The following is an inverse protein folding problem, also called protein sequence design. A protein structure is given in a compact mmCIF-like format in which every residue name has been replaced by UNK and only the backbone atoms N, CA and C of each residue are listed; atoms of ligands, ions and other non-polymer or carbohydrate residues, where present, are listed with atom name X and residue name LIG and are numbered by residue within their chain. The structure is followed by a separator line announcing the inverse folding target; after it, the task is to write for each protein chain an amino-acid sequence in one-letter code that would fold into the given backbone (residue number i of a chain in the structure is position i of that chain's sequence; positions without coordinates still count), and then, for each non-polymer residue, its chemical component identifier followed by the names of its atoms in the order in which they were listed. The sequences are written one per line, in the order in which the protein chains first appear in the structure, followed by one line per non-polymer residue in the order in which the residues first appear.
data_IF_737541329616
#
_entry.id   IF_737541329616
#
_cell.length_a   1.000
_cell.length_b   1.000
_cell.length_c   1.000
_cell.angle_alpha   90.00
_cell.angle_beta   90.00
_cell.angle_gamma   90.00
#
_symmetry.space_group_name_H-M   'P 1'
#
loop_
_entity.id
_entity.type
_entity.pdbx_description
1 polymer ?
#
# COMPACT_ATOMS: atom_id res chain seq x y z
N UNK A 1 0.54 14.78 -3.99
CA UNK A 1 0.55 16.44 -3.92
C UNK A 1 -0.05 15.98 -2.48
N UNK A 2 0.45 16.20 -1.57
CA UNK A 2 0.12 16.03 0.11
C UNK A 2 0.39 17.84 0.94
N UNK A 3 -0.39 17.95 1.31
CA UNK A 3 -0.98 19.45 1.86
C UNK A 3 -1.44 19.25 3.54
N UNK A 4 -1.38 20.71 3.91
CA UNK A 4 -1.55 20.52 5.59
C UNK A 4 -3.68 21.11 5.59
N UNK A 5 -3.81 20.84 6.61
CA UNK A 5 -5.29 21.22 6.90
C UNK A 5 -5.38 22.65 6.81
N UNK A 6 -4.49 23.84 6.84
CA UNK A 6 -4.48 24.69 6.82
C UNK A 6 -4.64 25.39 5.32
N UNK A 7 -4.30 24.64 4.37
CA UNK A 7 -4.06 24.93 2.72
C UNK A 7 -5.74 25.47 2.51
N UNK A 8 -5.98 26.91 1.85
CA UNK A 8 -7.34 26.55 1.04
C UNK A 8 -7.81 26.38 -0.51
N UNK A 9 -8.88 26.37 -0.63
CA UNK A 9 -9.07 25.81 -1.97
C UNK A 9 -8.55 26.44 -3.19
N UNK A 10 -7.88 27.65 -2.88
CA UNK A 10 -7.62 28.46 -4.00
C UNK A 10 -6.25 28.13 -3.96
N UNK A 11 -5.36 28.18 -3.07
CA UNK A 11 -4.38 27.61 -2.80
C UNK A 11 -3.72 26.19 -3.34
N UNK A 12 -5.00 25.17 -3.54
CA UNK A 12 -4.49 24.00 -4.17
C UNK A 12 -4.54 24.17 -5.74
N UNK A 13 -6.04 24.97 -5.98
CA UNK A 13 -5.66 25.15 -7.71
C UNK A 13 -4.60 26.00 -7.95
N UNK A 14 -4.25 26.95 -7.27
CA UNK A 14 -2.17 27.45 -7.88
C UNK A 14 -1.61 26.71 -7.66
N UNK A 15 -1.15 26.57 -6.89
CA UNK A 15 -0.27 24.76 -6.61
C UNK A 15 -0.38 23.86 -7.94
N UNK A 16 -1.38 22.97 -8.51
CA UNK A 16 -1.85 22.30 -9.43
C UNK A 16 -1.76 23.11 -10.66
N UNK A 17 -2.22 24.49 -10.78
CA UNK A 17 -1.60 24.96 -11.96
C UNK A 17 -0.01 25.12 -12.28
N UNK A 18 0.56 25.89 -11.02
CA UNK A 18 2.26 26.00 -11.15
C UNK A 18 2.90 24.68 -11.71
N UNK A 19 2.27 23.58 -11.26
CA UNK A 19 2.89 22.66 -11.93
C UNK A 19 2.53 22.38 -13.22
N UNK A 20 1.38 22.37 -13.50
CA UNK A 20 1.34 21.54 -14.98
C UNK A 20 1.80 22.83 -15.69
N UNK A 21 1.72 24.28 -15.40
CA UNK A 21 2.43 25.09 -16.62
C UNK A 21 3.66 24.99 -16.28
N UNK A 22 4.72 24.48 -15.57
CA UNK A 22 5.86 24.20 -15.24
C UNK A 22 6.40 22.59 -15.94
N UNK A 23 5.39 21.83 -16.12
CA UNK A 23 5.58 20.64 -16.63
C UNK A 23 5.30 21.07 -18.23
N UNK A 24 4.46 21.60 -18.73
CA UNK A 24 4.11 22.26 -20.04
C UNK A 24 5.33 22.72 -20.64
N UNK A 25 6.22 23.59 -19.75
CA UNK A 25 7.10 24.51 -20.31
C UNK A 25 8.27 23.46 -20.44
N UNK A 26 8.33 22.43 -19.19
CA UNK A 26 9.77 21.04 -20.04
C UNK A 26 9.11 20.21 -21.20
N UNK A 27 8.22 20.57 -22.12
CA UNK A 27 7.73 19.78 -22.80
C UNK A 27 6.86 18.23 -22.74
N UNK A 28 6.36 18.51 -21.36
CA UNK A 28 5.54 16.98 -20.77
C UNK A 28 4.62 17.08 -21.42
N UNK A 29 4.06 15.92 -22.29
CA UNK A 29 3.03 15.95 -23.17
C UNK A 29 1.51 15.40 -22.15
N UNK A 30 1.83 14.15 -21.47
CA UNK A 30 1.20 13.75 -20.43
C UNK A 30 1.77 13.39 -18.98
N UNK A 31 0.30 13.97 -17.92
CA UNK A 31 0.94 13.70 -16.44
C UNK A 31 -0.70 12.90 -15.93
N UNK A 32 0.21 11.72 -15.24
CA UNK A 32 -0.50 10.85 -14.31
C UNK A 32 -0.44 11.11 -12.72
N UNK A 33 -1.91 11.61 -12.84
CA UNK A 33 -1.55 11.41 -10.90
C UNK A 33 -2.52 10.55 -10.36
N UNK A 34 -2.01 9.27 -9.59
CA UNK A 34 -2.35 8.47 -8.46
C UNK A 34 -2.90 9.38 -7.20
N UNK A 35 -4.10 9.21 -7.23
CA UNK A 35 -4.59 10.24 -5.40
C UNK A 35 -4.66 8.88 -4.34
N UNK A 36 -4.28 9.55 -3.43
CA UNK A 36 -4.18 8.81 -2.22
C UNK A 36 -5.61 8.51 -2.27
N UNK A 37 -6.00 7.31 -1.49
CA UNK A 37 -7.13 7.46 -0.68
C UNK A 37 -7.93 7.98 0.47
N UNK A 38 -9.01 8.43 -0.10
CA UNK A 38 -9.59 9.36 1.11
C UNK A 38 -9.77 8.79 2.79
N UNK A 39 -9.60 7.64 2.58
CA UNK A 39 -9.18 7.02 4.36
C UNK A 39 -8.23 7.15 4.48
N UNK A 40 -6.93 7.68 4.25
CA UNK A 40 -5.88 7.76 4.50
C UNK A 40 -5.32 9.29 5.21
N UNK A 41 -6.68 10.45 4.58
CA UNK A 41 -6.70 11.70 5.02
C UNK A 41 -6.97 11.74 5.66
N UNK A 42 -6.44 13.01 7.04
CA UNK A 42 -7.15 13.39 8.63
C UNK A 42 -8.62 13.85 8.22
N UNK A 43 -8.87 14.54 6.87
CA UNK A 43 -9.92 15.06 6.63
C UNK A 43 -10.54 14.90 5.51
N UNK A 44 -11.97 14.73 4.96
CA UNK A 44 -12.86 15.09 3.64
C UNK A 44 -11.66 15.72 2.85
N UNK A 45 -11.15 15.41 1.75
CA UNK A 45 -10.26 16.10 1.02
C UNK A 45 -10.41 15.67 -0.33
N UNK A 46 -11.42 16.59 -1.34
CA UNK A 46 -11.03 16.21 -2.55
C UNK A 46 -10.76 16.95 -3.60
N UNK A 47 -10.57 18.70 -3.15
CA UNK A 47 -9.96 19.38 -4.00
C UNK A 47 -9.03 19.02 -4.95
N UNK A 48 -8.19 18.59 -4.65
CA UNK A 48 -7.23 18.00 -6.11
C UNK A 48 -7.79 17.09 -7.04
N UNK A 49 -8.57 16.35 -6.49
CA UNK A 49 -9.63 15.23 -7.75
C UNK A 49 -10.86 16.92 -8.52
N UNK A 50 -11.33 17.45 -7.72
CA UNK A 50 -12.05 18.79 -8.39
C UNK A 50 -11.70 19.63 -9.54
N UNK A 51 -10.14 20.21 -9.37
CA UNK A 51 -9.00 20.97 -9.98
C UNK A 51 -8.71 20.10 -11.25
N UNK A 52 -8.50 18.97 -11.03
CA UNK A 52 -8.05 17.64 -11.73
C UNK A 52 -8.78 17.84 -13.11
N UNK A 53 -10.54 17.62 -12.56
CA UNK A 53 -11.63 17.43 -13.41
C UNK A 53 -11.45 18.65 -13.93
N UNK A 54 -11.41 20.16 -13.49
CA UNK A 54 -11.68 21.19 -13.60
C UNK A 54 -10.87 21.32 -14.83
N UNK A 55 -9.53 21.13 -14.82
CA UNK A 55 -8.48 21.11 -16.09
C UNK A 55 -8.57 19.49 -17.13
N UNK A 56 -10.01 19.61 -17.03
CA UNK A 56 -10.24 18.26 -18.17
C UNK A 56 -9.65 17.30 -18.40
N UNK A 57 -8.82 16.45 -17.13
CA UNK A 57 -8.59 15.40 -16.49
C UNK A 57 -9.11 14.47 -16.68
N UNK A 58 -9.18 13.29 -17.48
CA UNK A 58 -9.60 12.29 -17.93
C UNK A 58 -9.23 11.12 -16.80
N UNK A 59 -10.51 10.16 -16.15
CA UNK A 59 -10.10 9.49 -15.34
C UNK A 59 -9.83 7.98 -15.90
N UNK A 60 -8.19 7.62 -16.14
CA UNK A 60 -7.72 6.82 -16.62
C UNK A 60 -7.62 5.63 -16.21
N UNK A 61 -7.71 5.07 -14.73
CA UNK A 61 -7.95 3.97 -13.94
C UNK A 61 -8.67 4.17 -12.92
N UNK A 62 -9.09 3.41 -12.08
CA UNK A 62 -9.75 2.99 -10.76
C UNK A 62 -9.45 1.18 -10.49
N UNK A 63 -9.62 1.74 -8.97
CA UNK A 63 -8.85 0.59 -8.22
C UNK A 63 -9.91 0.42 -7.35
N UNK A 64 -10.56 -0.51 -6.57
CA UNK A 64 -11.36 -1.18 -5.55
C UNK A 64 -10.34 -1.07 -4.24
N UNK A 65 -10.34 -0.67 -3.21
CA UNK A 65 -9.74 -0.62 -2.75
C UNK A 65 -10.09 -1.07 -0.99
N UNK A 66 -9.72 -1.77 -0.13
CA UNK A 66 -10.46 -2.22 1.15
C UNK A 66 -9.54 -2.04 1.95
N UNK A 67 -9.85 -1.49 3.45
CA UNK A 67 -9.58 -1.43 4.37
C UNK A 67 -10.04 -2.01 5.82
N UNK A 68 -8.89 -2.03 6.74
CA UNK A 68 -10.17 -2.77 8.17
C UNK A 68 -9.92 -1.55 8.81
N UNK A 69 -10.82 -1.27 9.58
CA UNK A 69 -10.84 0.53 10.56
C UNK A 69 -10.53 -0.92 11.98
N UNK A 70 -9.43 -0.87 12.70
CA UNK A 70 -9.22 -1.27 13.84
C UNK A 70 -10.14 -0.55 15.00
N UNK A 71 -10.32 0.57 14.69
CA UNK A 71 -11.42 1.58 15.72
C UNK A 71 -12.70 0.99 15.95
N UNK A 72 -13.20 -0.01 14.79
CA UNK A 72 -14.49 -0.72 14.95
C UNK A 72 -14.27 -2.02 15.47
N UNK A 73 -15.26 -2.71 15.70
CA UNK A 73 -15.29 -4.48 16.23
C UNK A 73 -14.95 -5.47 14.86
N UNK A 74 -13.91 -5.84 15.05
CA UNK A 74 -13.11 -7.03 13.71
C UNK A 74 -14.60 -7.74 14.37
N UNK A 75 -15.29 -8.04 12.74
CA UNK A 75 -16.27 -8.89 11.99
C UNK A 75 -15.67 -10.09 11.03
N UNK A 76 -15.49 -10.92 12.01
CA UNK A 76 -14.44 -11.98 11.24
C UNK A 76 -15.61 -12.62 10.40
N UNK A 77 -15.64 -13.05 8.98
CA UNK A 77 -17.18 -14.00 8.29
C UNK A 77 -16.85 -15.51 8.71
N UNK A 78 -17.88 -15.83 9.31
CA UNK A 78 -18.05 -17.36 9.51
C UNK A 78 -17.27 -18.78 8.79
N UNK A 79 -17.14 -18.08 7.40
CA UNK A 79 -16.18 -19.01 6.31
C UNK A 79 -14.36 -19.15 6.75
N UNK A 80 -13.89 -17.55 7.35
CA UNK A 80 -12.81 -17.49 7.81
C UNK A 80 -12.34 -18.15 8.73
N UNK A 81 -13.93 -18.08 10.11
CA UNK A 81 -13.76 -18.94 11.36
C UNK A 81 -13.55 -20.33 11.01
N UNK A 82 -14.27 -20.86 9.92
CA UNK A 82 -14.43 -22.77 9.69
C UNK A 82 -12.58 -22.93 9.04
N UNK A 83 -12.71 -21.96 8.18
CA UNK A 83 -10.82 -21.92 7.77
C UNK A 83 -9.75 -22.29 8.72
N UNK A 84 -9.86 -20.99 9.69
CA UNK A 84 -8.93 -21.10 10.96
C UNK A 84 -8.93 -22.43 11.76
N UNK A 85 -10.27 -23.15 12.23
CA UNK A 85 -10.74 -23.88 13.24
C UNK A 85 -9.96 -25.48 12.21
N UNK A 86 -10.20 -25.46 10.82
CA UNK A 86 -9.68 -26.66 9.72
C UNK A 86 -7.79 -26.14 9.61
N UNK A 87 -7.59 -25.72 10.50
CA UNK A 87 -6.08 -25.51 10.26
C UNK A 87 -5.33 -25.85 11.58
N UNK A 88 -6.47 -25.74 12.52
CA UNK A 88 -5.54 -25.06 14.41
C UNK A 88 -5.37 -26.38 14.69
N UNK A 89 -5.43 -27.64 13.96
CA UNK A 89 -4.19 -28.78 14.29
C UNK A 89 -3.18 -28.82 13.51
N UNK A 90 -2.92 -27.57 12.85
CA UNK A 90 -1.53 -27.33 12.46
C UNK A 90 -0.40 -26.91 13.41
N UNK A 91 0.46 -27.40 13.45
CA UNK A 91 2.01 -26.36 14.23
C UNK A 91 2.51 -25.23 13.61
N UNK A 92 1.38 -24.02 13.75
CA UNK A 92 1.77 -22.26 13.28
C UNK A 92 1.92 -21.15 14.48
N UNK A 93 3.14 -20.81 13.72
CA UNK A 93 3.79 -19.80 14.54
C UNK A 93 3.61 -18.71 13.80
N UNK A 94 3.51 -17.51 14.65
CA UNK A 94 3.19 -16.15 13.51
C UNK A 94 4.13 -14.59 14.51
N UNK A 95 5.09 -14.44 14.10
CA UNK A 95 5.90 -13.93 14.58
C UNK A 95 5.69 -12.74 13.99
N UNK A 96 6.70 -11.64 14.55
CA UNK A 96 6.75 -9.85 14.09
C UNK A 96 8.00 -10.55 13.93
N UNK A 97 8.56 -10.41 12.41
CA UNK A 97 10.13 -10.31 12.34
C UNK A 97 11.02 -8.94 12.17
N UNK A 98 12.19 -8.48 12.56
CA UNK A 98 12.78 -7.03 12.61
C UNK A 98 13.11 -6.90 11.01
N UNK A 99 14.02 -7.78 10.24
CA UNK A 99 14.17 -8.11 9.33
C UNK A 99 12.93 -8.91 7.81
N UNK A 100 13.31 -8.31 6.84
CA UNK A 100 12.58 -9.29 5.96
C UNK A 100 13.44 -10.17 4.61
N UNK A 101 14.62 -10.29 5.01
CA UNK A 101 15.41 -11.25 4.14
C UNK A 101 15.46 -12.51 4.11
N UNK A 102 14.65 -13.37 5.34
CA UNK A 102 14.41 -14.00 4.99
C UNK A 102 13.28 -14.90 4.17
N UNK A 103 12.15 -13.63 4.15
CA UNK A 103 11.45 -13.65 3.32
C UNK A 103 11.79 -13.47 1.92
N UNK A 104 12.39 -12.27 1.68
CA UNK A 104 12.43 -11.79 0.31
C UNK A 104 13.29 -12.97 -0.54
N UNK A 105 14.39 -13.29 0.15
CA UNK A 105 15.50 -14.25 -0.48
C UNK A 105 14.90 -15.42 -0.47
N UNK A 106 14.48 -16.27 0.25
CA UNK A 106 13.92 -17.62 0.42
C UNK A 106 12.53 -18.06 -0.43
N UNK A 107 11.88 -16.85 -0.06
CA UNK A 107 10.07 -17.28 -0.57
C UNK A 107 9.59 -16.47 -1.36
N UNK A 108 9.93 -14.87 -1.28
CA UNK A 108 9.76 -13.46 -2.42
C UNK A 108 10.03 -13.70 -3.61
N UNK A 109 11.64 -13.61 -3.91
CA UNK A 109 12.40 -13.61 -4.92
C UNK A 109 11.98 -15.01 -5.81
N UNK A 110 11.94 -16.21 -5.11
CA UNK A 110 11.88 -17.79 -5.65
C UNK A 110 10.94 -17.55 -6.92
N UNK A 111 9.50 -17.09 -5.91
CA UNK A 111 8.08 -17.58 -6.13
C UNK A 111 8.05 -16.30 -7.41
N UNK A 112 7.99 -15.04 -7.15
CA UNK A 112 8.23 -14.14 -8.69
C UNK A 112 9.03 -14.73 -9.59
N UNK A 113 10.54 -15.35 -9.52
CA UNK A 113 10.78 -15.55 -10.52
C UNK A 113 10.33 -17.00 -11.38
N UNK A 114 9.91 -17.77 -10.67
CA UNK A 114 9.42 -19.00 -10.90
C UNK A 114 8.01 -19.01 -12.00
N UNK A 115 7.23 -17.82 -11.01
CA UNK A 115 5.83 -17.98 -11.39
C UNK A 115 5.14 -16.45 -12.65
N UNK A 116 6.31 -15.61 -12.52
CA UNK A 116 6.56 -14.51 -13.25
C UNK A 116 7.16 -14.40 -14.22
N UNK A 117 8.26 -14.79 -14.04
CA UNK A 117 9.79 -14.11 -14.30
C UNK A 117 10.19 -12.67 -14.32
N UNK A 118 9.41 -12.68 -13.02
CA UNK A 118 10.44 -11.13 -12.52
C UNK A 118 10.71 -10.82 -11.30
N UNK A 119 11.35 -10.09 -10.81
CA UNK A 119 12.42 -9.07 -9.05
C UNK A 119 11.11 -9.02 -8.67
N UNK A 120 11.38 -8.79 -7.31
CA UNK A 120 10.46 -7.81 -6.85
C UNK A 120 10.11 -5.69 -7.07
N UNK A 121 9.33 -5.37 -7.08
CA UNK A 121 9.64 -3.63 -7.37
C UNK A 121 10.80 -3.16 -6.25
N UNK A 122 10.89 -3.68 -4.72
CA UNK A 122 11.83 -2.84 -3.84
C UNK A 122 12.65 -3.96 -3.86
N UNK A 123 14.05 -3.65 -3.19
CA UNK A 123 15.01 -4.32 -2.64
C UNK A 123 14.70 -4.84 -0.88
N UNK A 124 15.38 -6.10 -0.76
CA UNK A 124 15.25 -6.22 0.34
C UNK A 124 15.92 -5.05 1.54
N UNK A 125 17.06 -4.64 0.38
CA UNK A 125 17.14 -3.17 1.64
C UNK A 125 16.46 -2.20 1.61
N UNK A 126 15.71 -1.72 0.95
CA UNK A 126 14.84 -0.48 0.59
C UNK A 126 13.64 -0.95 1.82
N UNK A 127 13.11 -2.20 1.50
CA UNK A 127 11.96 -2.71 2.56
C UNK A 127 12.74 -2.47 4.10
N UNK A 128 13.62 -3.23 4.53
CA UNK A 128 14.30 -3.11 5.90
C UNK A 128 14.21 -1.20 6.12
N UNK A 129 15.11 -0.39 5.27
CA UNK A 129 15.26 1.02 5.56
C UNK A 129 13.46 1.66 5.85
N UNK A 130 12.59 1.30 4.64
CA UNK A 130 11.64 1.63 5.07
C UNK A 130 10.61 1.71 6.41
N UNK A 131 11.09 -0.03 6.91
CA UNK A 131 10.64 -0.32 8.37
C UNK A 131 11.71 0.56 9.24
N UNK A 132 12.44 0.88 9.03
CA UNK A 132 13.30 1.08 10.25
C UNK A 132 13.21 2.49 10.26
N UNK A 133 12.61 3.45 9.25
CA UNK A 133 12.03 4.48 9.12
C UNK A 133 10.30 5.16 9.54
N UNK A 134 9.98 3.60 10.15
CA UNK A 134 8.70 3.78 9.85
C UNK A 134 7.76 2.48 11.30
N UNK A 135 8.95 2.35 11.70
CA UNK A 135 8.71 1.38 12.79
C UNK A 135 7.31 0.96 13.49
N UNK A 136 6.53 1.96 13.75
CA UNK A 136 5.12 2.18 14.21
C UNK A 136 4.16 1.83 13.42
N UNK A 137 4.20 1.85 11.74
CA UNK A 137 3.37 1.54 11.04
C UNK A 137 3.77 0.36 10.25
N UNK A 138 4.76 0.04 10.01
CA UNK A 138 5.39 -1.44 9.37
C UNK A 138 5.79 -2.49 10.17
N UNK A 139 4.88 -3.68 10.09
CA UNK A 139 5.24 -5.02 10.93
C UNK A 139 5.65 -5.79 9.36
N UNK A 140 6.50 -6.88 9.78
CA UNK A 140 6.93 -8.10 8.81
C UNK A 140 6.46 -8.67 9.82
N UNK A 141 5.57 -9.70 9.30
CA UNK A 141 4.31 -10.75 10.48
C UNK A 141 4.90 -11.93 9.06
N UNK A 142 5.51 -13.07 9.61
CA UNK A 142 5.55 -14.20 8.96
C UNK A 142 5.23 -15.03 9.72
N UNK A 143 4.43 -16.07 8.78
CA UNK A 143 4.20 -17.55 9.54
C UNK A 143 4.96 -18.19 8.51
N UNK A 144 4.81 -19.16 10.15
CA UNK A 144 5.67 -20.94 9.94
C UNK A 144 4.71 -21.86 10.10
N UNK A 145 4.64 -22.76 9.34
CA UNK A 145 4.39 -24.10 8.92
C UNK A 145 5.02 -24.97 9.58
N UNK A 146 5.33 -25.77 11.07
CA UNK A 146 6.13 -27.03 11.11
C UNK A 146 5.45 -28.27 10.92
N UNK A 147 6.23 -28.72 9.98
CA UNK A 147 5.99 -30.22 9.10
C UNK A 147 5.92 -31.06 10.07
N UNK A 148 4.87 -31.53 10.56
CA UNK A 148 5.38 -32.69 11.41
C UNK A 148 5.52 -33.81 10.69
N UNK A 149 7.48 -34.37 10.74
CA UNK A 149 8.35 -35.12 10.50
C UNK A 149 7.21 -36.50 10.95
N UNK A 150 7.04 -37.23 10.84
CA UNK A 150 6.07 -38.90 11.19
C UNK A 150 7.73 -39.53 10.62
N UNK A 151 8.01 -39.77 11.89
CA UNK A 151 9.34 -41.29 12.12
C UNK A 151 8.79 -42.06 11.89
#
# INVERSE_FOLDING_TARGET
LVYDEKINCEKVEEILNNILNHLKLNKISEVRFKLILSFYNNSPCHELEYFIFKQNGVLYDRYLNLGIDYAKPLEISKSKLKHYKRISHLDIEVREEQDCSLFWNQILIPRLQLKHQVNPVHSEQEINELKSKNKKNINHILVFIFKKTFQ
#
